data_IF_938867851273
#
_entry.id   IF_938867851273
#
_cell.length_a   1.000
_cell.length_b   1.000
_cell.length_c   1.000
_cell.angle_alpha   90.00
_cell.angle_beta   90.00
_cell.angle_gamma   90.00
#
_symmetry.space_group_name_H-M   'P 1'
#
loop_
_entity.id
_entity.type
_entity.pdbx_description
1 polymer ?
#
# COMPACT_ATOMS: atom_id res chain seq x y z
N UNK A 1 10.58 -2.05 -1.29
CA UNK A 1 10.85 -0.30 -1.48
C UNK A 1 10.01 0.21 -2.66
N UNK A 2 8.85 0.06 -2.63
CA UNK A 2 8.54 0.80 -4.00
C UNK A 2 8.75 1.62 -4.12
N UNK A 3 9.30 2.17 -5.80
CA UNK A 3 9.05 3.23 -6.37
C UNK A 3 8.30 4.19 -5.99
N UNK A 4 8.38 4.89 -5.53
CA UNK A 4 6.74 6.07 -5.37
C UNK A 4 6.72 7.00 -6.86
N UNK A 5 6.30 6.34 -7.95
CA UNK A 5 6.33 6.98 -9.12
C UNK A 5 5.92 8.70 -8.65
N UNK A 6 6.98 9.21 -8.57
CA UNK A 6 6.55 11.03 -8.51
C UNK A 6 6.59 10.90 -10.22
N UNK A 7 5.58 10.85 -10.38
CA UNK A 7 4.80 11.43 -11.26
C UNK A 7 3.93 12.67 -10.54
N UNK A 8 5.21 14.11 -10.87
CA UNK A 8 4.10 15.09 -10.63
C UNK A 8 3.50 15.72 -11.11
N UNK A 9 2.20 15.88 -10.37
CA UNK A 9 1.01 16.32 -11.03
C UNK A 9 1.44 17.68 -11.32
N UNK A 10 1.09 17.86 -12.84
CA UNK A 10 1.63 19.07 -13.76
C UNK A 10 0.29 20.22 -13.31
N UNK A 11 1.11 21.25 -12.29
CA UNK A 11 0.05 22.48 -12.08
C UNK A 11 0.08 23.38 -13.72
N UNK A 12 -0.72 23.70 -14.18
CA UNK A 12 -0.94 24.35 -15.16
C UNK A 12 -0.02 25.81 -14.61
N UNK A 13 0.43 26.40 -15.61
CA UNK A 13 0.90 27.75 -15.50
C UNK A 13 -0.12 28.90 -16.33
N UNK A 14 -0.49 29.99 -15.38
CA UNK A 14 -1.44 30.88 -16.08
C UNK A 14 -0.31 31.59 -17.31
N UNK A 15 -1.34 31.91 -18.71
CA UNK A 15 -0.12 32.65 -19.26
C UNK A 15 -0.19 33.87 -18.66
N UNK A 16 0.55 34.30 -18.85
CA UNK A 16 0.93 35.92 -18.53
C UNK A 16 0.82 36.80 -19.73
N UNK A 17 -0.28 37.53 -19.75
CA UNK A 17 -0.25 38.80 -20.93
C UNK A 17 -0.05 40.23 -20.73
N UNK A 18 0.86 40.82 -21.29
CA UNK A 18 1.21 42.32 -21.31
C UNK A 18 -0.23 43.21 -21.24
N UNK A 19 -0.91 43.06 -20.27
CA UNK A 19 -2.28 44.17 -20.47
C UNK A 19 -2.23 45.59 -21.23
N UNK A 20 -1.11 45.82 -20.46
CA UNK A 20 -1.02 47.49 -21.18
C UNK A 20 -1.07 47.63 -22.65
N UNK A 21 -0.46 46.47 -23.28
CA UNK A 21 -1.05 46.04 -24.59
C UNK A 21 -2.53 45.73 -25.42
N UNK A 22 -3.51 45.82 -24.14
CA UNK A 22 -5.13 45.65 -24.67
C UNK A 22 -5.46 46.62 -25.48
N UNK A 23 -6.29 46.05 -26.24
CA UNK A 23 -7.19 47.17 -27.71
C UNK A 23 -8.39 46.28 -27.33
N UNK A 24 -9.60 47.38 -27.09
CA UNK A 24 -10.93 47.28 -27.30
C UNK A 24 -11.71 46.59 -28.94
N UNK A 25 -11.90 45.28 -28.67
CA UNK A 25 -12.51 44.59 -29.92
C UNK A 25 -13.20 43.45 -29.27
N UNK A 26 -13.71 42.56 -30.66
CA UNK A 26 -14.60 41.33 -30.25
C UNK A 26 -13.28 40.40 -29.65
N UNK A 27 -13.59 39.82 -28.42
CA UNK A 27 -13.08 38.43 -27.84
C UNK A 27 -13.16 37.64 -29.09
N UNK A 28 -12.21 36.65 -29.44
CA UNK A 28 -12.58 35.20 -30.54
C UNK A 28 -13.19 34.71 -29.45
N UNK A 29 -13.06 34.77 -28.67
CA UNK A 29 -13.28 33.12 -27.84
C UNK A 29 -15.05 33.39 -27.42
N UNK A 30 -15.02 34.55 -26.34
CA UNK A 30 -16.83 34.78 -26.05
C UNK A 30 -17.62 35.22 -26.71
N UNK A 31 -16.52 36.25 -28.23
CA UNK A 31 -17.59 37.17 -28.82
C UNK A 31 -18.23 38.77 -28.38
N UNK A 32 -17.64 38.74 -27.17
CA UNK A 32 -17.97 39.76 -26.53
C UNK A 32 -17.13 41.13 -26.76
N UNK A 33 -17.51 42.30 -26.41
CA UNK A 33 -16.51 43.46 -26.90
C UNK A 33 -15.94 43.44 -25.93
N UNK A 34 -14.75 43.57 -25.50
CA UNK A 34 -13.75 43.69 -24.35
C UNK A 34 -12.85 44.43 -24.88
N UNK A 35 -11.54 44.08 -23.33
CA UNK A 35 -10.22 44.60 -23.35
C UNK A 35 -9.33 43.32 -23.75
N UNK A 36 -8.82 43.05 -25.01
CA UNK A 36 -8.21 42.02 -25.80
C UNK A 36 -6.83 42.13 -25.70
N UNK A 37 -5.98 41.20 -25.54
CA UNK A 37 -4.58 40.91 -25.70
C UNK A 37 -4.41 39.66 -26.75
N UNK A 38 -2.78 39.45 -27.46
CA UNK A 38 -2.84 38.15 -28.59
C UNK A 38 -2.95 37.20 -27.72
N UNK A 39 -3.54 35.93 -28.15
CA UNK A 39 -3.53 34.97 -27.70
C UNK A 39 -2.45 34.18 -29.07
N UNK A 40 -1.36 33.03 -28.18
CA UNK A 40 -0.96 31.94 -28.00
C UNK A 40 -1.43 31.89 -29.51
N UNK A 41 -2.46 31.79 -30.09
CA UNK A 41 -3.02 30.88 -31.41
C UNK A 41 -3.42 31.91 -32.38
N UNK A 42 -2.59 33.53 -32.26
CA UNK A 42 -2.56 34.63 -32.92
C UNK A 42 -4.26 35.31 -32.77
N UNK A 43 -5.16 34.66 -32.24
CA UNK A 43 -6.21 35.54 -31.87
C UNK A 43 -6.31 36.34 -30.64
N UNK A 44 -7.61 36.71 -30.13
CA UNK A 44 -7.48 37.97 -28.96
C UNK A 44 -8.53 37.50 -28.04
N UNK A 45 -7.93 37.44 -27.06
CA UNK A 45 -8.62 36.87 -25.93
C UNK A 45 -9.02 38.04 -25.01
N UNK A 46 -9.95 37.79 -24.38
CA UNK A 46 -10.46 38.77 -23.15
C UNK A 46 -9.98 37.90 -21.81
N UNK A 47 -9.54 39.15 -20.56
CA UNK A 47 -9.17 38.94 -19.39
C UNK A 47 -9.88 37.17 -18.99
N UNK A 48 -11.38 37.25 -19.36
CA UNK A 48 -11.95 36.38 -18.12
C UNK A 48 -11.51 34.93 -19.04
N UNK A 49 -11.87 34.84 -20.54
CA UNK A 49 -11.43 33.90 -21.18
C UNK A 49 -10.08 33.31 -20.86
N UNK A 50 -9.35 33.98 -20.98
CA UNK A 50 -8.03 33.81 -20.18
C UNK A 50 -7.71 33.00 -18.69
N UNK A 51 -8.88 33.63 -17.69
CA UNK A 51 -8.69 33.10 -16.29
C UNK A 51 -9.64 31.63 -16.54
N UNK A 52 -11.12 32.10 -17.63
CA UNK A 52 -11.72 30.57 -17.26
C UNK A 52 -10.87 29.26 -18.48
N UNK A 53 -9.92 29.30 -19.34
CA UNK A 53 -9.27 28.38 -19.58
C UNK A 53 -7.80 27.88 -18.43
N UNK A 54 -7.39 28.78 -17.80
CA UNK A 54 -6.70 28.69 -16.94
C UNK A 54 -7.06 27.39 -15.70
N UNK A 55 -8.29 28.24 -15.03
CA UNK A 55 -8.99 27.64 -14.19
C UNK A 55 -9.67 26.25 -14.35
N UNK A 56 -10.02 25.82 -15.96
CA UNK A 56 -10.84 24.93 -16.45
C UNK A 56 -9.38 23.68 -16.26
N UNK A 57 -8.12 23.98 -16.83
CA UNK A 57 -7.12 23.23 -16.60
C UNK A 57 -6.97 22.83 -15.28
N UNK A 58 -6.45 23.62 -14.46
CA UNK A 58 -6.13 23.65 -12.84
C UNK A 58 -7.64 22.61 -12.28
N UNK A 59 -9.21 22.66 -12.78
CA UNK A 59 -9.97 21.97 -12.31
C UNK A 59 -9.94 20.56 -13.09
N UNK A 60 -9.17 20.26 -13.90
CA UNK A 60 -9.10 18.85 -14.20
C UNK A 60 -7.86 18.52 -13.42
N UNK A 61 -6.90 18.46 -13.59
CA UNK A 61 -5.36 18.62 -12.72
C UNK A 61 -5.83 18.00 -11.37
N UNK A 62 -6.85 19.11 -10.77
CA UNK A 62 -7.62 18.74 -9.28
C UNK A 62 -8.18 17.55 -9.33
N UNK A 63 -9.06 17.39 -10.20
CA UNK A 63 -9.76 16.30 -9.99
C UNK A 63 -9.12 14.97 -10.20
N UNK A 64 -8.16 14.94 -11.37
CA UNK A 64 -7.33 13.77 -11.41
C UNK A 64 -6.43 13.76 -10.18
N UNK A 65 -5.84 14.63 -9.45
CA UNK A 65 -5.10 14.26 -8.31
C UNK A 65 -5.85 13.92 -7.24
N UNK A 66 -7.19 14.23 -7.04
CA UNK A 66 -8.17 13.41 -6.18
C UNK A 66 -8.71 12.21 -6.34
N UNK A 67 -9.21 11.76 -7.88
CA UNK A 67 -9.10 10.18 -7.63
C UNK A 67 -7.69 9.57 -7.43
N UNK A 68 -6.87 9.86 -7.85
CA UNK A 68 -5.36 9.54 -8.00
C UNK A 68 -4.95 8.91 -6.09
N UNK A 69 -5.38 10.23 -5.31
CA UNK A 69 -5.29 9.91 -3.86
C UNK A 69 -5.81 8.79 -3.37
N UNK A 70 -7.28 9.07 -3.84
CA UNK A 70 -8.71 7.92 -3.33
C UNK A 70 -8.33 6.97 -4.06
N UNK A 71 -7.61 6.11 -5.06
CA UNK A 71 -7.19 5.08 -5.52
C UNK A 71 -5.55 4.68 -4.39
N UNK A 72 -5.09 5.57 -4.14
CA UNK A 72 -4.03 5.12 -3.21
C UNK A 72 -4.42 4.61 -1.63
N UNK A 73 -5.23 5.69 -1.53
CA UNK A 73 -6.15 5.49 0.24
C UNK A 73 -6.78 4.23 0.28
N UNK A 74 -7.61 3.70 -0.78
CA UNK A 74 -7.74 2.15 -0.93
C UNK A 74 -6.78 1.14 -1.11
N UNK A 75 -6.19 1.40 -1.64
CA UNK A 75 -4.97 0.56 -1.84
C UNK A 75 -4.33 0.33 -0.13
N UNK A 76 -3.66 1.49 0.46
CA UNK A 76 -3.11 1.72 1.42
C UNK A 76 -4.59 1.01 2.61
N UNK A 77 -5.46 1.39 2.38
CA UNK A 77 -6.88 -0.09 3.72
C UNK A 77 -6.50 -1.05 3.33
N UNK A 78 -6.77 -1.52 1.61
CA UNK A 78 -6.73 -2.74 1.89
C UNK A 78 -4.88 -3.68 2.24
N UNK A 79 -3.95 -3.08 2.25
CA UNK A 79 -2.59 -3.56 2.99
C UNK A 79 -3.16 -3.81 4.19
N UNK A 80 -3.36 -2.47 4.81
CA UNK A 80 -3.72 -2.51 6.56
C UNK A 80 -4.20 -3.67 7.10
N UNK A 81 -5.55 -3.89 6.27
CA UNK A 81 -6.42 -4.98 6.57
C UNK A 81 -5.56 -6.46 6.29
N UNK A 82 -4.63 -6.78 5.51
CA UNK A 82 -3.84 -7.91 5.09
C UNK A 82 -2.86 -7.90 6.01
N UNK A 83 -1.93 -6.93 6.20
CA UNK A 83 -1.34 -6.44 7.64
C UNK A 83 -1.77 -6.98 9.48
N UNK A 84 -2.85 -6.57 9.01
CA UNK A 84 -3.45 -6.83 10.53
C UNK A 84 -3.78 -8.33 10.40
N UNK A 85 -4.23 -9.01 9.72
CA UNK A 85 -4.29 -10.65 9.39
C UNK A 85 -3.47 -11.21 9.57
N UNK A 86 -1.87 -10.87 8.68
CA UNK A 86 -0.97 -11.37 8.81
C UNK A 86 -0.42 -11.29 10.11
N UNK A 87 0.00 -10.03 10.98
CA UNK A 87 -0.11 -9.90 12.69
C UNK A 87 -0.86 -10.92 13.68
N UNK A 88 -1.98 -11.25 13.07
CA UNK A 88 -2.84 -11.84 14.08
C UNK A 88 -2.32 -13.84 13.74
N UNK A 89 -2.45 -13.78 12.90
CA UNK A 89 -1.57 -15.17 12.67
C UNK A 89 0.19 -15.65 12.91
N UNK A 90 0.66 -14.13 12.79
CA UNK A 90 2.01 -14.47 13.84
C UNK A 90 2.06 -14.43 14.80
N UNK A 91 1.31 -13.97 15.83
CA UNK A 91 1.22 -14.21 17.06
C UNK A 91 0.58 -15.51 17.53
N UNK A 92 -0.78 -16.23 16.94
CA UNK A 92 -0.65 -17.39 17.25
C UNK A 92 0.41 -18.60 16.82
N UNK A 93 1.38 -17.89 15.70
CA UNK A 93 2.38 -18.91 15.59
C UNK A 93 3.45 -18.85 16.69
N UNK A 94 3.39 -17.54 16.83
CA UNK A 94 4.42 -17.57 18.25
C UNK A 94 4.08 -18.15 19.76
N UNK A 95 2.44 -18.20 20.06
CA UNK A 95 2.07 -18.97 20.89
C UNK A 95 1.92 -20.27 21.15
N UNK A 96 1.81 -20.76 19.55
CA UNK A 96 2.20 -22.37 19.54
C UNK A 96 3.45 -23.28 19.49
N UNK A 97 4.34 -21.34 18.98
CA UNK A 97 5.84 -22.17 19.35
C UNK A 97 6.55 -22.32 20.59
N UNK A 98 5.90 -20.99 21.43
CA UNK A 98 6.04 -21.40 22.96
C UNK A 98 5.50 -22.43 23.65
N UNK A 99 4.97 -23.08 23.29
CA UNK A 99 3.88 -24.27 23.58
C UNK A 99 5.06 -25.32 23.33
N UNK A 100 5.49 -25.58 22.04
CA UNK A 100 6.04 -26.76 21.75
C UNK A 100 7.43 -26.76 22.32
N UNK A 101 7.83 -25.71 22.50
CA UNK A 101 8.94 -25.27 23.21
C UNK A 101 9.18 -25.34 24.84
N UNK A 102 8.18 -25.03 24.96
CA UNK A 102 7.61 -25.48 26.74
C UNK A 102 7.61 -27.04 26.84
N UNK A 103 7.36 -28.00 25.73
CA UNK A 103 6.95 -28.80 25.71
C UNK A 103 7.77 -30.31 26.48
N UNK A 104 8.44 -31.14 27.58
CA UNK A 104 9.14 -31.88 28.00
C UNK A 104 8.63 -33.44 27.26
N UNK A 105 9.65 -33.99 27.11
CA UNK A 105 9.49 -35.30 27.29
C UNK A 105 9.85 -36.06 28.58
N UNK A 106 9.31 -36.54 29.30
CA UNK A 106 9.79 -37.27 30.65
C UNK A 106 10.06 -38.89 30.15
N UNK A 107 11.11 -39.30 29.89
CA UNK A 107 11.79 -40.84 29.87
C UNK A 107 11.34 -41.44 31.52
N UNK A 108 11.20 -43.01 31.36
CA UNK A 108 11.55 -43.58 32.60
C UNK A 108 12.97 -43.76 33.01
N UNK A 109 12.51 -43.45 34.18
CA UNK A 109 13.88 -43.22 35.13
C UNK A 109 14.98 -44.71 35.26
N UNK A 110 16.28 -44.63 34.86
CA UNK A 110 17.56 -45.66 34.88
C UNK A 110 17.38 -46.45 36.05
N UNK A 111 17.22 -46.42 37.24
CA UNK A 111 16.91 -47.67 38.41
C UNK A 111 15.74 -48.51 37.99
N UNK A 112 15.02 -48.63 37.10
CA UNK A 112 13.89 -49.49 36.20
C UNK A 112 14.66 -50.49 34.91
N UNK A 113 15.77 -49.65 34.66
CA UNK A 113 16.38 -50.33 33.38
C UNK A 113 17.59 -51.76 34.27
N UNK A 114 16.56 -52.56 33.64
CA UNK A 114 17.60 -53.74 33.71
C UNK A 114 18.56 -54.51 32.46
N UNK A 115 19.83 -54.08 32.81
CA UNK A 115 21.08 -54.11 31.67
C UNK A 115 20.80 -55.21 30.76
N UNK A 116 20.28 -56.00 31.23
CA UNK A 116 20.13 -57.39 30.43
C UNK A 116 19.17 -57.22 29.13
N UNK A 117 18.34 -56.18 28.77
CA UNK A 117 17.09 -55.79 28.71
C UNK A 117 16.85 -54.42 27.80
N UNK A 118 17.83 -54.18 27.21
CA UNK A 118 18.15 -52.87 26.60
C UNK A 118 17.06 -52.32 25.24
N UNK A 119 16.72 -54.15 24.93
CA UNK A 119 15.92 -54.76 23.72
C UNK A 119 13.97 -54.36 23.82
N UNK A 120 13.56 -54.32 25.13
CA UNK A 120 12.43 -54.13 25.43
C UNK A 120 11.88 -53.10 25.98
N UNK A 121 12.87 -52.13 25.96
CA UNK A 121 12.59 -50.17 26.56
C UNK A 121 12.74 -49.38 25.38
N UNK A 122 13.06 -49.66 24.07
CA UNK A 122 12.75 -49.34 22.89
C UNK A 122 11.38 -48.94 22.61
N UNK A 123 10.32 -49.77 23.05
CA UNK A 123 9.00 -49.36 23.17
C UNK A 123 8.53 -48.51 24.33
N UNK A 124 8.89 -48.62 25.65
CA UNK A 124 8.43 -47.73 26.45
C UNK A 124 8.81 -46.38 25.78
N UNK A 125 10.23 -46.22 25.60
CA UNK A 125 10.90 -44.64 25.09
C UNK A 125 9.87 -43.92 24.13
N UNK A 126 9.68 -44.96 23.01
CA UNK A 126 8.94 -44.83 21.67
C UNK A 126 7.06 -44.53 22.07
N UNK A 127 6.74 -45.30 23.14
CA UNK A 127 5.82 -44.60 23.84
C UNK A 127 5.47 -43.73 24.54
N UNK A 128 7.07 -43.14 25.32
CA UNK A 128 7.06 -41.78 26.16
C UNK A 128 6.84 -40.27 25.01
N UNK A 129 7.81 -40.98 23.95
CA UNK A 129 7.83 -40.21 23.09
C UNK A 129 6.47 -39.79 21.97
N UNK A 130 5.32 -41.40 21.67
CA UNK A 130 4.21 -40.77 20.97
C UNK A 130 3.10 -40.18 21.99
N UNK A 131 3.27 -40.47 22.95
CA UNK A 131 2.66 -39.85 24.22
C UNK A 131 2.50 -38.42 24.19
N UNK A 132 3.91 -38.06 24.24
CA UNK A 132 4.02 -36.44 24.21
C UNK A 132 4.23 -36.10 22.88
N UNK A 133 3.10 -36.66 21.83
CA UNK A 133 2.83 -35.97 20.66
C UNK A 133 3.81 -36.10 19.66
N UNK A 134 5.22 -36.52 19.57
CA UNK A 134 6.26 -36.75 18.70
C UNK A 134 6.24 -37.53 17.69
N UNK A 135 6.17 -37.28 16.45
CA UNK A 135 6.16 -38.61 15.59
C UNK A 135 7.86 -39.25 15.06
N UNK A 136 8.02 -40.69 15.49
CA UNK A 136 9.55 -41.11 15.19
C UNK A 136 9.03 -41.82 14.12
N UNK A 137 10.16 -41.39 13.01
CA UNK A 137 10.51 -42.14 11.89
C UNK A 137 11.65 -42.76 11.73
N UNK A 138 11.59 -44.18 10.98
CA UNK A 138 12.63 -45.00 10.67
C UNK A 138 12.77 -46.21 11.60
N UNK A 139 11.65 -46.44 11.83
CA UNK A 139 10.95 -47.77 13.10
C UNK A 139 11.42 -48.97 11.71
#
# INVERSE_FOLDING_TARGET
MSNIDKQALYVPEREKHDWGQAEMRDCDFCQQWALTVKHSDGGCICASCCDAEYTSDLKVNLVTALERLEAAKQDASKWFKAFEKAVSVGARYEEQIAELEAREVVLPQPAQWDISEVLLDKAKVLKAIRDAGITVKGE
#
